data_IF_926436891315
#
_entry.id   IF_926436891315
#
_cell.length_a   1.000
_cell.length_b   1.000
_cell.length_c   1.000
_cell.angle_alpha   90.00
_cell.angle_beta   90.00
_cell.angle_gamma   90.00
#
_symmetry.space_group_name_H-M   'P 1'
#
loop_
_entity.id
_entity.type
_entity.pdbx_description
1 polymer ?
#
# COMPACT_ATOMS: atom_id res chain seq x y z
N UNK A 1 -28.25 41.84 -70.45
CA UNK A 1 -27.00 42.24 -69.87
C UNK A 1 -27.85 42.76 -68.00
N UNK A 2 -28.43 43.54 -67.84
CA UNK A 2 -28.84 43.96 -66.55
C UNK A 2 -29.48 42.91 -65.99
N UNK A 3 -29.86 42.11 -66.30
CA UNK A 3 -30.84 40.79 -65.26
C UNK A 3 -29.83 40.26 -64.79
N UNK A 4 -28.99 39.78 -65.41
CA UNK A 4 -27.61 39.02 -64.99
C UNK A 4 -26.71 39.88 -64.18
N UNK A 5 -26.77 41.22 -64.47
CA UNK A 5 -25.95 41.89 -63.07
C UNK A 5 -26.58 42.11 -61.86
N UNK A 6 -27.63 42.19 -61.75
CA UNK A 6 -28.73 42.22 -60.47
C UNK A 6 -28.78 40.97 -59.84
N UNK A 7 -28.99 40.25 -60.52
CA UNK A 7 -28.72 38.43 -60.13
C UNK A 7 -27.09 38.50 -59.57
N UNK A 8 -26.46 38.88 -60.44
CA UNK A 8 -25.05 38.51 -58.92
C UNK A 8 -24.97 39.38 -57.75
N UNK A 9 -25.17 40.70 -58.30
CA UNK A 9 -25.38 41.62 -57.14
C UNK A 9 -25.90 41.12 -55.70
N UNK A 10 -27.06 40.60 -55.81
CA UNK A 10 -28.30 40.49 -55.21
C UNK A 10 -27.47 38.49 -54.41
N UNK A 11 -26.90 37.92 -55.15
CA UNK A 11 -26.16 36.85 -54.51
C UNK A 11 -24.86 37.31 -53.72
N UNK A 12 -23.87 38.35 -53.96
CA UNK A 12 -23.19 38.61 -53.28
C UNK A 12 -23.78 39.49 -52.40
N UNK A 13 -24.34 39.93 -52.01
CA UNK A 13 -25.34 40.52 -51.03
C UNK A 13 -25.67 39.55 -50.05
N UNK A 14 -26.33 38.31 -50.67
CA UNK A 14 -26.72 37.06 -49.68
C UNK A 14 -25.19 36.95 -49.06
N UNK A 15 -24.23 36.69 -49.89
CA UNK A 15 -23.19 35.68 -49.23
C UNK A 15 -22.29 36.70 -48.04
N UNK A 16 -22.18 38.24 -48.22
CA UNK A 16 -21.93 39.10 -47.82
C UNK A 16 -22.69 39.19 -45.98
N UNK A 17 -23.76 38.86 -46.07
CA UNK A 17 -24.65 38.57 -45.29
C UNK A 17 -24.21 37.61 -44.06
N UNK A 18 -24.44 36.13 -45.37
CA UNK A 18 -24.11 35.16 -44.62
C UNK A 18 -22.46 34.75 -43.84
N UNK A 19 -21.64 35.71 -44.03
CA UNK A 19 -20.57 35.85 -43.93
C UNK A 19 -20.20 36.74 -42.49
N UNK A 20 -21.41 37.79 -42.30
CA UNK A 20 -21.33 39.00 -41.46
C UNK A 20 -22.39 38.19 -40.11
N UNK A 21 -22.53 36.86 -40.50
CA UNK A 21 -23.68 36.05 -39.74
C UNK A 21 -22.69 34.92 -38.90
N UNK A 22 -22.07 34.57 -40.02
CA UNK A 22 -21.08 33.56 -39.33
C UNK A 22 -19.98 33.84 -38.78
N UNK A 23 -19.44 35.09 -38.91
CA UNK A 23 -18.16 35.60 -38.27
C UNK A 23 -18.87 36.59 -36.87
N UNK A 24 -20.21 36.94 -36.69
CA UNK A 24 -20.97 37.10 -35.24
C UNK A 24 -20.57 35.66 -34.61
N UNK A 25 -21.24 34.66 -35.38
CA UNK A 25 -21.47 33.45 -34.55
C UNK A 25 -19.97 32.91 -34.13
N UNK A 26 -18.71 32.80 -34.68
CA UNK A 26 -17.40 32.54 -34.68
C UNK A 26 -16.98 33.59 -33.19
N UNK A 27 -17.58 34.65 -33.22
CA UNK A 27 -17.18 35.99 -31.93
C UNK A 27 -17.67 34.91 -30.78
N UNK A 28 -19.20 35.05 -31.06
CA UNK A 28 -19.88 34.41 -30.02
C UNK A 28 -18.77 33.52 -29.00
N UNK A 29 -18.64 32.19 -29.88
CA UNK A 29 -17.88 31.28 -29.62
C UNK A 29 -16.77 31.03 -29.05
N UNK A 30 -16.26 32.04 -29.88
CA UNK A 30 -14.46 32.54 -29.34
C UNK A 30 -14.50 33.36 -27.71
N UNK A 31 -15.69 33.87 -27.58
CA UNK A 31 -15.62 34.59 -25.95
C UNK A 31 -16.68 33.64 -25.07
N UNK A 32 -17.35 32.63 -25.31
CA UNK A 32 -16.93 32.15 -24.05
C UNK A 32 -15.88 31.64 -23.38
N UNK A 33 -16.01 31.97 -21.99
CA UNK A 33 -14.82 31.20 -21.51
C UNK A 33 -14.50 30.20 -21.60
N UNK A 34 -13.74 29.51 -21.89
CA UNK A 34 -12.77 28.11 -21.91
C UNK A 34 -13.14 27.43 -20.90
N UNK A 35 -14.01 26.74 -20.73
CA UNK A 35 -14.38 25.83 -19.10
C UNK A 35 -13.74 25.16 -18.90
N UNK A 36 -12.31 25.54 -18.23
CA UNK A 36 -11.19 25.03 -18.15
C UNK A 36 -11.94 23.42 -17.70
N UNK A 37 -11.89 22.33 -17.83
CA UNK A 37 -11.78 21.31 -17.60
C UNK A 37 -11.15 20.80 -16.40
N UNK A 38 -10.79 21.41 -15.51
CA UNK A 38 -10.41 20.41 -14.06
C UNK A 38 -10.20 19.10 -14.26
N UNK A 39 -9.16 18.28 -13.67
CA UNK A 39 -9.04 16.75 -13.74
C UNK A 39 -10.22 16.63 -12.24
N UNK A 40 -9.99 15.16 -11.71
CA UNK A 40 -10.13 14.82 -10.43
C UNK A 40 -8.80 15.37 -9.31
N UNK A 41 -9.60 15.75 -8.27
CA UNK A 41 -8.82 16.34 -7.20
C UNK A 41 -9.49 16.43 -5.73
N UNK A 42 -8.26 16.31 -4.60
CA UNK A 42 -9.05 16.49 -3.74
C UNK A 42 -10.33 16.87 -3.04
N UNK A 43 -10.57 18.29 -3.32
CA UNK A 43 -11.30 19.57 -3.01
C UNK A 43 -12.94 18.87 -3.48
N UNK A 44 -12.62 18.50 -4.80
CA UNK A 44 -13.71 17.61 -5.63
C UNK A 44 -14.14 16.36 -4.99
N UNK A 45 -13.58 14.89 -4.68
CA UNK A 45 -14.04 14.86 -3.77
C UNK A 45 -14.86 14.73 -2.28
N UNK A 46 -13.95 16.11 -1.27
CA UNK A 46 -14.31 15.81 -0.60
C UNK A 46 -15.79 17.41 -1.22
N UNK A 47 -16.31 18.01 -1.57
CA UNK A 47 -17.14 18.61 -2.10
C UNK A 47 -18.18 17.48 -2.76
N UNK A 48 -18.07 16.20 -2.90
CA UNK A 48 -18.93 15.02 -3.35
C UNK A 48 -19.50 14.36 -2.43
N UNK A 49 -18.31 14.35 -1.18
CA UNK A 49 -18.72 13.28 0.12
C UNK A 49 -20.40 14.29 0.65
N UNK A 50 -20.46 15.36 0.45
CA UNK A 50 -22.02 15.79 0.60
C UNK A 50 -23.06 14.78 -0.08
N UNK A 51 -23.00 14.18 -0.82
CA UNK A 51 -24.33 13.17 -2.02
C UNK A 51 -23.69 11.65 -2.08
N UNK A 52 -22.28 11.70 -1.62
CA UNK A 52 -21.45 10.00 -1.69
C UNK A 52 -20.66 9.87 -0.28
N UNK A 53 -21.68 9.45 0.69
CA UNK A 53 -20.99 9.37 2.06
C UNK A 53 -19.54 8.55 2.39
N UNK A 54 -18.47 9.09 2.48
CA UNK A 54 -17.17 8.18 2.68
C UNK A 54 -16.70 8.16 1.77
N UNK A 55 -16.79 8.84 0.16
CA UNK A 55 -15.81 8.83 -0.74
C UNK A 55 -14.49 9.03 -1.00
N UNK A 56 -13.71 9.80 0.22
CA UNK A 56 -12.56 9.42 0.05
C UNK A 56 -11.93 8.60 0.67
N UNK A 57 -12.86 7.71 1.76
CA UNK A 57 -12.53 6.76 2.51
C UNK A 57 -12.55 5.88 1.31
N UNK A 58 -13.39 5.38 0.27
CA UNK A 58 -13.29 4.54 -0.74
C UNK A 58 -12.33 4.61 -1.49
N UNK A 59 -12.44 6.16 -1.86
CA UNK A 59 -10.96 5.75 -2.86
C UNK A 59 -9.25 5.43 -2.27
N UNK A 60 -9.61 5.76 -1.10
CA UNK A 60 -8.01 5.96 -0.62
C UNK A 60 -7.77 4.92 0.94
N UNK A 61 -8.94 4.16 1.15
CA UNK A 61 -9.06 3.53 2.61
C UNK A 61 -9.04 4.50 3.39
N UNK A 62 -8.35 5.62 3.64
CA UNK A 62 -8.20 6.47 4.62
C UNK A 62 -9.39 8.15 4.93
N UNK A 63 -9.94 8.16 6.00
CA UNK A 63 -10.28 9.46 6.82
C UNK A 63 -9.34 10.20 5.65
N UNK A 64 -10.18 11.66 5.41
CA UNK A 64 -9.58 12.95 5.34
C UNK A 64 -8.57 13.76 6.51
N UNK A 65 -8.93 13.29 7.23
CA UNK A 65 -8.09 13.86 8.27
C UNK A 65 -6.64 13.29 8.24
N UNK A 66 -6.68 11.35 8.18
CA UNK A 66 -5.59 10.66 8.46
C UNK A 66 -4.74 10.55 6.60
N UNK A 67 -5.65 11.02 5.54
CA UNK A 67 -4.80 11.38 4.16
C UNK A 67 -4.46 12.41 4.99
N UNK A 68 -4.60 13.64 4.96
CA UNK A 68 -3.82 15.30 5.14
C UNK A 68 -2.77 14.76 6.14
N UNK A 69 -2.52 13.96 7.20
CA UNK A 69 -1.38 13.43 7.99
C UNK A 69 -0.39 12.64 7.02
N UNK A 70 -0.68 11.73 6.32
CA UNK A 70 0.17 11.19 5.50
C UNK A 70 0.56 12.23 4.74
N UNK A 71 -0.17 12.84 4.14
CA UNK A 71 0.63 13.55 3.34
C UNK A 71 1.38 14.32 3.80
N UNK A 72 1.07 15.17 5.16
CA UNK A 72 2.31 15.99 5.69
C UNK A 72 3.62 15.18 6.04
N UNK A 73 3.26 13.97 6.28
CA UNK A 73 4.47 12.91 7.25
C UNK A 73 5.42 12.89 5.48
N UNK A 74 4.75 12.77 4.10
CA UNK A 74 5.44 11.91 3.21
C UNK A 74 5.86 13.23 2.69
N UNK A 75 5.67 14.54 2.96
CA UNK A 75 6.18 15.76 2.18
C UNK A 75 6.92 16.35 3.01
N UNK A 76 6.96 16.43 4.39
CA UNK A 76 7.56 17.11 5.73
C UNK A 76 9.17 17.50 5.22
N UNK A 77 9.70 16.93 4.44
CA UNK A 77 11.39 16.82 4.45
C UNK A 77 11.41 17.09 3.25
N UNK A 78 10.92 16.00 2.00
CA UNK A 78 11.35 15.95 0.55
C UNK A 78 10.25 15.75 -0.14
N UNK A 79 10.03 16.25 -1.56
CA UNK A 79 8.76 15.96 -2.54
C UNK A 79 9.47 14.72 -3.52
N UNK A 80 8.34 14.25 -3.94
CA UNK A 80 8.87 13.13 -4.80
C UNK A 80 9.91 13.14 -5.69
N UNK A 81 10.48 12.38 -6.59
CA UNK A 81 11.58 13.35 -7.41
C UNK A 81 10.94 12.39 -8.78
N UNK A 82 10.96 13.37 -10.16
CA UNK A 82 10.42 12.92 -11.20
C UNK A 82 11.46 13.07 -12.29
N UNK A 83 12.10 11.75 -12.87
CA UNK A 83 13.22 12.44 -13.52
C UNK A 83 12.85 12.94 -15.40
N UNK A 84 11.66 12.42 -15.63
CA UNK A 84 10.96 13.00 -17.33
C UNK A 84 10.75 14.14 -17.17
N UNK A 85 10.40 14.78 -15.84
CA UNK A 85 10.06 16.62 -16.12
C UNK A 85 8.89 17.06 -16.89
N UNK A 86 7.96 16.05 -16.47
CA UNK A 86 6.88 16.14 -17.61
C UNK A 86 5.57 17.60 -17.42
N UNK A 87 5.63 17.87 -17.85
CA UNK A 87 4.50 19.45 -17.71
C UNK A 87 3.36 19.13 -17.30
N UNK A 88 2.53 18.18 -17.35
CA UNK A 88 1.34 17.70 -16.71
C UNK A 88 1.75 17.35 -15.44
N UNK A 89 2.78 16.56 -14.85
CA UNK A 89 2.88 16.46 -13.60
C UNK A 89 3.21 17.65 -12.93
N UNK A 90 4.10 18.36 -12.97
CA UNK A 90 5.02 19.67 -12.62
C UNK A 90 3.78 20.14 -12.07
N UNK A 91 2.28 20.51 -13.08
CA UNK A 91 1.47 21.67 -12.57
C UNK A 91 0.22 21.06 -11.56
N UNK A 92 0.29 19.22 -11.84
CA UNK A 92 -0.33 19.00 -10.63
C UNK A 92 -0.25 19.41 -9.09
N UNK A 93 -1.01 18.99 -8.18
CA UNK A 93 -0.66 19.27 -6.96
C UNK A 93 -0.18 18.18 -6.46
N UNK A 94 0.74 18.38 -5.55
CA UNK A 94 1.21 16.90 -4.81
C UNK A 94 0.19 16.32 -4.16
N UNK A 95 -1.03 16.66 -3.48
CA UNK A 95 -2.07 16.16 -2.57
C UNK A 95 -2.73 15.25 -3.56
N UNK A 96 -2.90 15.86 -4.66
CA UNK A 96 -3.89 15.14 -6.15
C UNK A 96 -3.03 14.12 -6.84
N UNK A 97 -1.76 13.92 -6.70
CA UNK A 97 -0.67 12.91 -7.16
C UNK A 97 -0.79 12.00 -6.29
N UNK A 98 -0.94 12.38 -4.91
CA UNK A 98 -0.60 11.15 -3.62
C UNK A 98 -2.28 10.63 -3.76
N UNK A 99 -2.86 11.49 -3.60
CA UNK A 99 -4.69 10.78 -4.36
C UNK A 99 -4.56 9.39 -5.24
N UNK A 100 -4.22 10.15 -6.25
CA UNK A 100 -4.31 9.24 -7.75
C UNK A 100 -3.45 7.84 -7.57
N UNK A 101 -2.11 7.93 -6.74
CA UNK A 101 -1.20 6.75 -6.17
C UNK A 101 -2.25 5.64 -5.15
N UNK A 102 -2.91 6.40 -3.94
CA UNK A 102 -4.04 5.96 -3.13
C UNK A 102 -4.66 5.35 -3.95
N UNK A 103 -5.58 5.80 -5.05
CA UNK A 103 -6.76 5.00 -5.71
C UNK A 103 -6.26 4.12 -6.38
N UNK A 104 -5.17 3.67 -7.18
CA UNK A 104 -4.41 2.75 -7.87
C UNK A 104 -3.98 1.91 -6.68
N UNK A 105 -3.20 2.06 -5.45
CA UNK A 105 -3.20 1.14 -4.28
C UNK A 105 -4.61 0.20 -4.22
N UNK A 106 -5.56 1.12 -3.74
CA UNK A 106 -6.64 0.55 -3.19
C UNK A 106 -7.38 -0.37 -4.43
N UNK A 107 -8.14 0.44 -5.47
CA UNK A 107 -8.92 -0.02 -6.58
C UNK A 107 -8.21 -0.99 -7.57
N UNK A 108 -6.82 -0.77 -7.87
CA UNK A 108 -5.64 -1.28 -8.95
C UNK A 108 -6.53 -0.44 -10.11
N UNK A 109 -6.80 0.24 -10.31
CA UNK A 109 -7.18 1.20 -11.55
C UNK A 109 -6.21 1.54 -12.31
N UNK A 110 -6.53 0.85 -13.69
CA UNK A 110 -6.18 1.07 -14.80
C UNK A 110 -5.14 2.43 -15.18
N UNK A 111 -3.91 2.35 -15.77
CA UNK A 111 -3.45 3.95 -16.23
C UNK A 111 -4.59 4.99 -16.99
N UNK A 112 -5.26 4.36 -17.88
CA UNK A 112 -6.00 4.92 -19.00
C UNK A 112 -7.02 5.54 -18.24
N UNK A 113 -7.80 4.94 -17.35
CA UNK A 113 -9.10 5.23 -16.53
C UNK A 113 -8.55 6.20 -15.78
N UNK A 114 -7.16 6.27 -14.65
CA UNK A 114 -6.72 6.82 -13.83
C UNK A 114 -6.77 8.79 -14.84
N UNK A 115 -5.73 8.48 -15.89
CA UNK A 115 -5.68 9.51 -16.78
C UNK A 115 -6.46 10.05 -17.55
N UNK A 116 -7.80 9.47 -17.74
CA UNK A 116 -8.93 10.12 -17.86
C UNK A 116 -9.85 11.03 -16.81
N UNK A 117 -9.47 10.51 -15.19
CA UNK A 117 -10.25 10.85 -13.96
C UNK A 117 -9.39 11.81 -13.84
N UNK A 118 -8.50 12.32 -14.51
CA UNK A 118 -7.05 13.06 -13.88
C UNK A 118 -6.72 14.10 -14.73
N UNK A 119 -7.34 13.53 -15.79
CA UNK A 119 -6.67 14.77 -17.16
C UNK A 119 -5.61 15.28 -17.39
N UNK A 120 -4.53 13.81 -17.49
CA UNK A 120 -3.34 13.93 -17.35
C UNK A 120 -2.82 12.77 -18.93
N UNK A 121 -1.62 12.46 -19.57
CA UNK A 121 -1.25 11.53 -20.10
C UNK A 121 -1.24 10.10 -19.13
N UNK A 122 -1.43 9.06 -19.85
CA UNK A 122 -1.09 7.83 -19.30
C UNK A 122 0.22 7.23 -18.89
N UNK A 123 1.12 7.69 -19.87
CA UNK A 123 2.61 7.88 -18.94
C UNK A 123 3.02 8.90 -17.99
N UNK A 124 2.21 10.14 -17.68
CA UNK A 124 2.40 10.53 -16.49
C UNK A 124 1.98 10.24 -14.90
N UNK A 125 0.22 9.24 -15.54
CA UNK A 125 0.07 8.98 -14.47
C UNK A 125 0.69 7.58 -14.04
N UNK A 126 1.72 6.86 -15.04
CA UNK A 126 2.52 5.70 -14.72
C UNK A 126 3.97 6.54 -14.32
N UNK A 127 4.31 8.05 -14.13
CA UNK A 127 5.49 8.24 -13.64
C UNK A 127 5.12 9.05 -12.48
N UNK A 128 3.86 9.59 -12.10
CA UNK A 128 3.58 9.43 -11.01
C UNK A 128 3.88 8.55 -9.75
N UNK A 129 2.64 7.53 -10.52
CA UNK A 129 2.51 6.17 -9.50
C UNK A 129 4.30 5.65 -9.28
N UNK A 130 4.77 5.47 -10.25
CA UNK A 130 6.29 4.66 -9.47
C UNK A 130 7.38 5.97 -8.54
N UNK A 131 7.17 7.03 -9.00
CA UNK A 131 7.92 8.46 -7.77
C UNK A 131 7.51 8.25 -6.53
N UNK A 132 5.77 8.26 -6.69
CA UNK A 132 5.24 8.37 -5.28
C UNK A 132 5.66 6.43 -4.62
N UNK A 133 5.48 5.75 -5.18
CA UNK A 133 5.73 4.28 -4.22
C UNK A 133 7.04 4.69 -4.23
N UNK A 134 8.16 4.76 -4.74
CA UNK A 134 9.25 4.85 -4.56
C UNK A 134 9.90 6.05 -3.23
N UNK A 135 9.10 7.42 -3.07
CA UNK A 135 9.10 8.37 -1.90
C UNK A 135 8.29 7.68 -1.05
N UNK A 136 7.48 7.02 -1.29
CA UNK A 136 7.06 6.27 0.25
C UNK A 136 7.02 5.22 0.85
N UNK A 137 8.07 4.36 -0.25
CA UNK A 137 8.92 3.25 0.29
C UNK A 137 10.18 4.21 1.36
N UNK A 138 10.89 4.99 0.79
CA UNK A 138 12.11 5.60 1.24
C UNK A 138 11.42 6.43 2.76
N UNK A 139 10.31 7.35 2.20
CA UNK A 139 10.00 8.15 4.14
C UNK A 139 9.47 6.79 5.12
N UNK A 140 8.04 6.04 4.47
CA UNK A 140 7.80 5.54 5.26
C UNK A 140 8.83 4.13 6.22
N UNK A 141 9.55 4.03 5.10
CA UNK A 141 10.79 2.69 5.06
C UNK A 141 11.37 3.31 6.39
N UNK A 142 11.65 4.64 6.76
CA UNK A 142 12.88 5.45 8.04
C UNK A 142 12.16 5.28 9.16
N UNK A 143 10.48 5.45 9.25
CA UNK A 143 10.31 5.74 10.59
C UNK A 143 10.20 4.66 11.79
N UNK A 144 10.73 4.26 12.46
CA UNK A 144 10.97 3.27 13.50
C UNK A 144 9.40 2.64 13.87
N UNK A 145 8.75 1.68 13.83
CA UNK A 145 7.68 1.01 13.95
C UNK A 145 7.73 0.30 15.02
N UNK A 146 8.82 -0.13 15.99
CA UNK A 146 9.08 -0.76 16.56
C UNK A 146 9.17 0.06 18.21
N UNK A 147 8.01 -0.55 18.80
CA UNK A 147 8.17 0.03 20.52
C UNK A 147 9.14 -0.28 21.49
N UNK A 148 9.48 0.74 22.42
CA UNK A 148 10.00 0.18 23.59
C UNK A 148 9.51 -1.09 24.15
N UNK A 149 9.97 -2.00 24.58
CA UNK A 149 9.51 -3.41 25.74
C UNK A 149 8.63 -3.04 26.48
N UNK A 150 8.67 -1.63 27.34
CA UNK A 150 7.83 -1.50 28.61
C UNK A 150 6.45 -0.46 27.66
N UNK A 151 6.71 -0.27 26.48
CA UNK A 151 5.00 0.33 25.87
C UNK A 151 4.26 -1.38 25.58
N UNK A 152 4.88 -1.75 24.73
CA UNK A 152 4.61 -3.47 24.52
C UNK A 152 4.03 -4.01 25.46
N UNK A 153 4.82 -3.93 26.60
CA UNK A 153 4.39 -4.80 27.97
C UNK A 153 2.84 -4.14 28.38
N UNK A 154 2.95 -2.73 28.46
CA UNK A 154 1.75 -1.84 29.19
C UNK A 154 0.61 -1.61 28.59
N UNK A 155 0.36 -1.90 27.21
CA UNK A 155 -0.10 -2.17 26.28
C UNK A 155 -0.65 -3.37 25.56
N UNK A 156 -0.25 -4.60 26.18
CA UNK A 156 -0.45 -6.27 26.14
C UNK A 156 -1.92 -6.49 26.36
N UNK A 157 -2.94 -7.15 25.86
CA UNK A 157 -4.03 -7.52 26.32
C UNK A 157 -3.55 -8.20 27.45
N UNK A 158 -4.98 -8.41 28.55
CA UNK A 158 -4.81 -8.86 30.24
C UNK A 158 -4.41 -10.73 29.61
N UNK A 159 -5.26 -11.51 29.10
CA UNK A 159 -5.12 -12.75 28.92
C UNK A 159 -3.32 -13.23 27.93
N UNK A 160 -3.37 -12.16 27.47
CA UNK A 160 -2.42 -12.36 26.24
C UNK A 160 -0.76 -12.56 27.67
N UNK A 161 -1.07 -11.37 28.77
CA UNK A 161 -0.18 -11.05 29.37
C UNK A 161 0.24 -12.12 30.57
N UNK A 162 -1.14 -12.87 31.05
CA UNK A 162 -0.87 -14.01 32.31
C UNK A 162 -0.19 -15.24 31.50
N UNK A 163 -0.49 -15.45 30.16
CA UNK A 163 0.23 -16.50 29.41
C UNK A 163 1.35 -16.55 28.80
N UNK A 164 1.86 -15.09 28.45
CA UNK A 164 2.77 -15.03 27.83
C UNK A 164 3.44 -13.55 28.09
N UNK A 165 4.03 -13.39 29.62
CA UNK A 165 4.47 -11.87 29.55
C UNK A 165 5.32 -11.18 29.08
N UNK A 166 6.49 -12.09 28.25
CA UNK A 166 7.67 -12.01 28.03
C UNK A 166 7.78 -11.84 26.71
N UNK A 167 6.60 -12.08 25.88
CA UNK A 167 6.22 -12.04 24.52
C UNK A 167 5.71 -10.44 23.81
N UNK A 168 7.14 -10.11 23.00
CA UNK A 168 7.06 -8.90 22.57
C UNK A 168 6.23 -8.79 21.08
N UNK A 169 6.62 -10.03 19.90
CA UNK A 169 6.31 -10.09 18.91
C UNK A 169 5.58 -11.39 18.09
N UNK A 170 4.75 -11.50 17.53
CA UNK A 170 4.03 -12.49 16.56
C UNK A 170 4.31 -12.46 15.30
N UNK A 171 5.32 -13.51 14.86
CA UNK A 171 5.10 -13.58 13.27
C UNK A 171 4.52 -14.45 12.40
N UNK A 172 4.60 -13.95 11.92
CA UNK A 172 4.57 -15.01 10.49
C UNK A 172 4.73 -14.19 8.95
N UNK A 173 4.61 -15.49 8.36
CA UNK A 173 5.14 -14.82 6.85
C UNK A 173 3.40 -14.94 5.86
N UNK A 174 3.52 -13.46 4.93
CA UNK A 174 1.71 -13.38 4.60
C UNK A 174 2.27 -13.71 2.88
N UNK A 175 1.31 -14.21 2.45
CA UNK A 175 1.45 -14.24 0.70
C UNK A 175 0.74 -13.24 0.10
N UNK A 176 1.06 -13.04 -0.78
CA UNK A 176 0.48 -11.71 -2.00
C UNK A 176 0.96 -12.55 -3.26
N UNK A 177 -0.59 -12.99 -3.81
CA UNK A 177 -0.84 -13.37 -5.39
C UNK A 177 -0.42 -12.15 -6.17
N UNK A 178 0.52 -12.57 -7.31
CA UNK A 178 1.05 -11.65 -8.56
C UNK A 178 0.19 -12.35 -9.78
N UNK A 179 0.25 -11.33 -10.63
CA UNK A 179 0.51 -11.56 -12.15
C UNK A 179 1.52 -12.48 -12.41
N UNK A 180 1.46 -13.57 -12.92
CA UNK A 180 2.18 -14.68 -13.59
C UNK A 180 3.21 -13.84 -14.47
N UNK A 181 4.76 -14.07 -14.23
CA UNK A 181 5.99 -14.14 -15.36
C UNK A 181 5.62 -14.54 -16.42
N UNK A 182 6.48 -13.48 -17.75
CA UNK A 182 6.41 -14.21 -18.82
C UNK A 182 7.54 -15.51 -18.72
N UNK A 183 8.71 -15.71 -18.05
CA UNK A 183 9.29 -16.65 -17.59
C UNK A 183 8.78 -17.66 -16.82
N UNK A 184 9.51 -18.46 -17.93
CA UNK A 184 9.10 -19.54 -17.16
C UNK A 184 9.71 -20.39 -15.57
N UNK A 185 11.21 -19.66 -15.79
CA UNK A 185 12.18 -19.86 -14.95
C UNK A 185 11.50 -19.29 -13.25
N UNK A 186 11.40 -18.12 -13.81
CA UNK A 186 10.55 -17.05 -12.62
C UNK A 186 9.24 -17.22 -11.79
N UNK A 187 8.58 -17.85 -12.82
CA UNK A 187 7.45 -18.81 -12.65
C UNK A 187 7.31 -19.52 -11.83
N UNK A 188 7.98 -20.42 -12.13
CA UNK A 188 8.24 -22.23 -11.17
C UNK A 188 8.69 -21.51 -9.60
N UNK A 189 9.76 -20.34 -9.57
CA UNK A 189 10.37 -19.81 -8.43
C UNK A 189 9.37 -19.28 -7.91
N UNK A 190 8.40 -18.41 -8.12
CA UNK A 190 7.38 -17.99 -7.46
C UNK A 190 6.30 -18.55 -7.33
N UNK A 191 6.31 -19.68 -7.45
CA UNK A 191 5.18 -20.90 -7.73
C UNK A 191 5.06 -21.01 -6.09
N UNK A 192 3.83 -20.60 -5.36
CA UNK A 192 3.74 -21.18 -3.87
C UNK A 192 2.63 -22.28 -4.10
N UNK A 193 3.04 -23.88 -3.93
CA UNK A 193 2.58 -25.03 -4.03
C UNK A 193 0.67 -24.64 -2.76
N UNK A 194 1.51 -24.02 -1.56
CA UNK A 194 0.42 -24.11 -1.08
C UNK A 194 -0.50 -23.01 -1.68
N UNK A 195 -0.46 -22.20 -2.19
CA UNK A 195 -1.85 -21.14 -3.06
C UNK A 195 -2.02 -21.27 -4.02
N UNK A 196 -1.19 -22.45 -4.71
CA UNK A 196 -1.59 -22.81 -5.98
C UNK A 196 -1.88 -21.94 -7.00
N UNK A 197 -0.39 -21.21 -6.76
CA UNK A 197 -0.67 -19.36 -6.98
C UNK A 197 1.03 -18.68 -7.47
N UNK A 198 1.06 -18.38 -8.41
CA UNK A 198 2.50 -17.47 -8.55
C UNK A 198 2.17 -16.26 -7.46
N UNK A 199 2.74 -16.46 -6.30
CA UNK A 199 2.87 -15.59 -4.83
C UNK A 199 4.46 -14.80 -4.86
N UNK A 200 4.27 -13.53 -3.89
CA UNK A 200 5.34 -13.67 -3.28
C UNK A 200 5.30 -13.36 -1.93
N UNK A 201 6.41 -13.51 -1.00
CA UNK A 201 6.13 -14.16 0.18
C UNK A 201 7.02 -12.93 1.28
N UNK A 202 6.62 -12.56 2.67
CA UNK A 202 7.30 -11.75 3.28
C UNK A 202 7.11 -11.74 4.81
N UNK A 203 8.01 -11.33 5.41
CA UNK A 203 7.91 -11.90 7.27
C UNK A 203 7.20 -10.40 7.43
N UNK A 204 6.35 -10.89 8.26
CA UNK A 204 5.57 -9.50 9.34
C UNK A 204 5.99 -10.03 11.35
N UNK A 205 5.88 -8.91 11.65
CA UNK A 205 5.59 -9.20 13.23
C UNK A 205 4.53 -7.88 13.68
N UNK A 206 3.51 -8.20 14.10
CA UNK A 206 3.00 -7.08 15.24
C UNK A 206 3.33 -7.49 16.49
N UNK A 207 2.52 -6.43 17.32
CA UNK A 207 3.29 -6.99 18.89
C UNK A 207 1.85 -7.61 19.44
N UNK A 208 1.75 -8.10 20.44
CA UNK A 208 0.55 -8.58 21.34
C UNK A 208 -0.84 -7.91 21.10
N UNK A 209 -1.13 -6.63 20.42
CA UNK A 209 -2.16 -5.93 20.46
C UNK A 209 -2.52 -5.91 18.75
N UNK A 210 -1.64 -6.35 18.02
CA UNK A 210 -1.57 -6.75 16.26
C UNK A 210 -1.58 -5.16 15.76
N UNK A 211 -0.75 -4.07 16.47
CA UNK A 211 0.02 -3.46 15.78
C UNK A 211 1.10 -3.83 15.07
N UNK A 212 1.29 -3.81 13.76
CA UNK A 212 2.42 -3.89 12.55
C UNK A 212 3.81 -3.43 13.15
N UNK A 213 4.81 -4.06 13.84
CA UNK A 213 6.01 -3.70 14.10
C UNK A 213 7.18 -3.82 13.60
N UNK A 214 7.07 -4.48 12.49
CA UNK A 214 8.20 -5.31 11.37
C UNK A 214 7.31 -5.58 10.25
N UNK A 215 8.28 -6.11 9.36
CA UNK A 215 7.57 -5.93 7.90
C UNK A 215 9.23 -5.90 7.04
N UNK A 216 9.25 -7.11 6.44
CA UNK A 216 10.43 -7.80 5.53
C UNK A 216 10.23 -6.92 4.09
N UNK A 217 11.45 -7.17 3.03
CA UNK A 217 11.44 -7.59 1.90
C UNK A 217 10.45 -8.65 1.31
N UNK A 218 10.05 -8.69 -0.14
CA UNK A 218 9.31 -9.65 -0.81
C UNK A 218 10.26 -10.75 -1.43
N UNK A 219 10.19 -12.15 -0.90
CA UNK A 219 10.53 -13.17 -1.51
C UNK A 219 10.06 -14.14 -2.22
N UNK A 220 10.35 -14.39 -3.03
CA UNK A 220 9.54 -15.55 -4.12
C UNK A 220 8.74 -16.60 -2.97
N UNK A 221 7.57 -17.02 -3.70
CA UNK A 221 6.51 -18.03 -2.76
C UNK A 221 7.17 -19.31 -2.74
N UNK A 222 7.82 -20.01 -3.22
CA UNK A 222 8.84 -21.11 -2.94
C UNK A 222 9.49 -21.31 -1.76
N UNK A 223 10.00 -20.33 -1.47
CA UNK A 223 10.60 -19.75 -0.31
C UNK A 223 10.11 -20.24 1.49
N UNK A 224 10.36 -20.88 1.99
CA UNK A 224 10.13 -21.19 3.31
C UNK A 224 10.39 -19.96 4.45
N UNK A 225 9.58 -20.31 5.27
CA UNK A 225 9.64 -19.05 6.34
C UNK A 225 10.57 -19.36 7.03
N UNK A 226 10.95 -19.96 6.92
CA UNK A 226 12.27 -20.08 7.86
C UNK A 226 13.81 -19.79 6.90
N UNK A 227 13.82 -19.73 5.54
CA UNK A 227 15.14 -19.43 5.07
C UNK A 227 14.09 -17.32 4.72
N UNK A 228 12.99 -17.33 5.20
CA UNK A 228 12.73 -16.05 4.61
C UNK A 228 13.10 -14.95 5.49
N UNK A 229 12.52 -15.37 6.90
CA UNK A 229 13.39 -15.38 8.24
C UNK A 229 14.62 -15.09 8.33
N UNK A 230 15.88 -15.71 7.79
CA UNK A 230 17.27 -15.29 7.59
C UNK A 230 17.98 -14.43 7.24
N UNK A 231 16.79 -14.55 5.63
CA UNK A 231 16.94 -13.51 4.63
C UNK A 231 16.59 -12.17 4.70
N UNK A 232 15.46 -11.95 5.92
CA UNK A 232 15.24 -10.77 5.75
C UNK A 232 15.66 -9.18 7.16
N UNK A 233 16.74 -10.21 7.31
CA UNK A 233 17.74 -9.02 8.06
C UNK A 233 16.76 -9.08 9.78
N UNK A 234 16.46 -9.79 9.60
CA UNK A 234 15.24 -9.87 10.82
C UNK A 234 16.32 -9.83 12.35
N UNK A 235 16.55 -11.15 12.46
CA UNK A 235 17.85 -11.37 13.01
C UNK A 235 18.84 -9.97 13.65
N UNK A 236 19.09 -9.78 12.71
CA UNK A 236 19.87 -8.48 12.57
C UNK A 236 19.34 -7.07 13.33
N UNK A 237 18.05 -7.35 12.67
CA UNK A 237 17.19 -6.02 13.53
C UNK A 237 17.17 -6.15 14.92
N UNK A 238 16.53 -7.70 15.30
CA UNK A 238 16.70 -7.98 16.98
C UNK A 238 17.40 -7.71 17.44
N UNK A 239 19.26 -8.00 17.17
CA UNK A 239 20.17 -7.86 18.12
C UNK A 239 20.62 -6.14 17.71
N UNK A 240 19.99 -5.39 16.97
CA UNK A 240 19.86 -4.26 17.48
C UNK A 240 18.97 -3.39 18.22
N UNK A 241 17.68 -3.73 18.22
CA UNK A 241 16.92 -3.82 19.60
C UNK A 241 17.09 -3.96 20.57
N UNK A 242 17.62 -4.96 20.81
CA UNK A 242 19.10 -4.81 22.30
C UNK A 242 19.93 -4.51 22.77
N UNK A 243 20.79 -4.14 21.67
CA UNK A 243 21.78 -3.35 21.78
C UNK A 243 21.38 -1.68 22.22
N UNK A 244 20.23 -1.17 21.37
CA UNK A 244 19.77 -0.02 21.86
C UNK A 244 18.58 0.08 22.85
N UNK A 245 18.43 -0.89 23.70
CA UNK A 245 17.84 -1.24 24.40
C UNK A 245 16.27 -1.46 24.52
N UNK A 246 15.78 -1.61 23.48
CA UNK A 246 14.25 -1.38 23.37
C UNK A 246 13.68 -3.09 23.09
N UNK A 247 14.75 -3.76 23.49
CA UNK A 247 13.90 -5.12 24.03
C UNK A 247 15.59 -5.62 24.85
N UNK A 248 15.05 -6.33 25.48
CA UNK A 248 15.94 -7.30 26.44
C UNK A 248 16.58 -8.58 25.78
N UNK A 249 17.56 -9.11 26.71
CA UNK A 249 17.56 -10.88 26.33
C UNK A 249 16.78 -11.28 27.49
N UNK A 250 16.17 -12.85 27.05
CA UNK A 250 14.90 -13.53 27.58
C UNK A 250 13.83 -13.21 27.34
N UNK A 251 13.42 -11.83 26.52
CA UNK A 251 12.39 -11.61 26.00
C UNK A 251 11.91 -12.74 24.63
N UNK A 252 10.41 -12.77 24.28
CA UNK A 252 10.50 -13.92 23.65
C UNK A 252 9.52 -13.15 22.15
N UNK A 253 9.83 -14.21 21.61
CA UNK A 253 8.68 -13.99 19.82
C UNK A 253 7.79 -15.21 19.44
N UNK A 254 6.50 -15.46 19.65
CA UNK A 254 5.69 -16.18 18.71
C UNK A 254 5.29 -16.02 17.85
N UNK A 255 5.30 -17.85 17.30
CA UNK A 255 5.53 -18.00 15.79
C UNK A 255 4.55 -19.05 15.61
N UNK A 256 4.83 -19.63 14.30
CA UNK A 256 3.39 -20.83 13.95
C UNK A 256 4.67 -22.02 13.86
N UNK A 257 4.37 -23.16 14.32
CA UNK A 257 5.12 -24.58 14.68
C UNK A 257 6.00 -24.61 12.96
N UNK A 258 5.81 -24.23 11.63
CA UNK A 258 6.57 -23.96 10.46
C UNK A 258 7.89 -22.89 10.93
N UNK A 259 8.20 -22.05 11.79
CA UNK A 259 9.32 -21.66 12.42
C UNK A 259 10.54 -22.09 12.69
N UNK A 260 11.06 -22.81 12.59
CA UNK A 260 12.16 -23.85 13.75
C UNK A 260 13.41 -22.86 13.54
N UNK A 261 13.57 -22.06 14.02
CA UNK A 261 14.21 -20.75 14.21
C UNK A 261 14.92 -20.63 15.66
N UNK A 262 14.83 -21.34 16.54
CA UNK A 262 14.91 -21.70 18.09
C UNK A 262 16.29 -21.20 18.33
N UNK A 263 17.33 -22.00 17.83
CA UNK A 263 18.63 -22.24 17.99
C UNK A 263 19.14 -20.31 17.69
N UNK A 264 19.02 -20.01 16.44
CA UNK A 264 19.00 -18.59 15.59
C UNK A 264 18.36 -17.08 16.66
N UNK A 265 17.07 -17.55 17.21
CA UNK A 265 16.41 -16.36 18.41
C UNK A 265 17.70 -17.07 19.53
N UNK A 266 18.09 -18.07 19.89
CA UNK A 266 18.87 -18.73 21.47
C UNK A 266 20.07 -17.33 20.77
N UNK A 267 20.91 -17.72 19.35
CA UNK A 267 21.81 -16.77 19.76
C UNK A 267 22.12 -15.42 19.77
N UNK A 268 20.55 -14.59 19.68
CA UNK A 268 20.08 -13.13 19.50
C UNK A 268 20.06 -13.15 21.16
N UNK A 269 19.88 -14.41 22.03
CA UNK A 269 19.60 -14.17 23.29
C UNK A 269 18.28 -13.81 23.69
N UNK A 270 16.76 -14.33 22.22
CA UNK A 270 15.56 -14.27 22.81
C UNK A 270 15.27 -15.64 23.03
N UNK A 271 14.09 -15.64 23.36
CA UNK A 271 12.80 -17.48 23.13
C UNK A 271 12.15 -17.19 22.16
N UNK A 272 11.98 -18.43 21.57
CA UNK A 272 10.97 -18.50 20.69
C UNK A 272 9.65 -19.43 21.16
N UNK A 273 8.41 -19.01 21.04
CA UNK A 273 7.29 -19.90 21.48
C UNK A 273 6.64 -20.15 20.29
N UNK A 274 6.69 -21.70 19.99
CA UNK A 274 5.93 -22.29 19.23
C UNK A 274 5.13 -23.44 19.66
N UNK A 275 3.41 -23.84 18.83
CA UNK A 275 3.17 -25.00 19.44
C UNK A 275 4.08 -26.24 19.32
N UNK A 276 3.49 -27.07 20.29
CA UNK A 276 3.99 -27.85 21.06
C UNK A 276 4.09 -29.15 19.36
N UNK A 277 5.45 -29.97 19.35
CA UNK A 277 5.59 -30.91 18.10
C UNK A 277 4.81 -32.24 18.57
N UNK A 278 4.06 -32.85 17.60
CA UNK A 278 3.72 -34.50 17.82
C UNK A 278 5.12 -34.64 17.59
N UNK A 279 5.37 -35.92 18.26
CA UNK A 279 6.11 -37.04 17.67
C UNK A 279 5.18 -38.15 17.52
N UNK A 280 5.79 -38.44 15.92
CA UNK A 280 4.52 -39.03 15.12
C UNK A 280 4.19 -40.54 16.15
N UNK A 281 3.09 -40.89 16.78
CA UNK A 281 3.22 -42.12 17.26
C UNK A 281 2.93 -41.77 18.64
N UNK A 282 3.01 -40.92 19.67
CA UNK A 282 2.88 -40.54 20.87
C UNK A 282 1.79 -39.45 21.30
N UNK A 283 0.70 -39.83 22.39
CA UNK A 283 -0.42 -38.66 22.43
C UNK A 283 0.71 -37.13 23.25
N UNK A 284 0.09 -36.12 22.52
CA UNK A 284 0.69 -34.92 23.33
C UNK A 284 -0.21 -35.18 24.80
N UNK A 285 0.60 -34.84 25.59
CA UNK A 285 0.77 -34.52 27.47
C UNK A 285 -0.76 -33.25 26.94
N UNK A 286 -1.60 -33.10 28.12
CA UNK A 286 -2.24 -32.42 28.19
C UNK A 286 -1.92 -30.86 28.72
N UNK A 287 -0.42 -30.69 28.90
CA UNK A 287 -0.11 -29.87 29.36
C UNK A 287 0.19 -29.00 28.11
N UNK A 288 0.90 -30.19 26.76
CA UNK A 288 1.26 -29.55 25.41
C UNK A 288 0.25 -29.27 24.62
N UNK A 289 -0.82 -29.84 24.40
CA UNK A 289 -2.52 -29.26 24.18
C UNK A 289 -2.52 -28.30 24.59
N UNK A 290 -2.73 -27.69 25.98
CA UNK A 290 -3.31 -26.65 26.63
C UNK A 290 -2.14 -25.49 25.69
N UNK A 291 -0.58 -25.83 25.76
CA UNK A 291 -0.08 -24.39 25.32
C UNK A 291 -0.26 -24.32 24.17
N UNK A 292 -0.04 -24.99 22.82
CA UNK A 292 -0.36 -25.19 21.62
C UNK A 292 -2.14 -24.25 21.84
N UNK A 293 -2.88 -25.10 22.33
CA UNK A 293 -4.49 -23.89 22.03
C UNK A 293 -4.01 -22.46 22.36
N UNK A 294 -3.31 -22.10 23.38
CA UNK A 294 -3.14 -20.80 23.95
C UNK A 294 -2.44 -19.98 22.40
N UNK A 295 -1.22 -20.48 22.18
CA UNK A 295 -0.42 -19.88 21.17
C UNK A 295 -1.20 -19.94 20.02
N UNK A 296 -1.91 -20.43 19.57
CA UNK A 296 -2.97 -21.02 18.18
C UNK A 296 -4.12 -19.75 18.72
N UNK A 297 -4.61 -19.96 19.26
CA UNK A 297 -5.41 -18.20 20.25
C UNK A 297 -4.73 -17.15 19.66
N UNK A 298 -3.84 -16.91 20.50
CA UNK A 298 -2.62 -15.82 20.19
C UNK A 298 -2.51 -15.02 18.22
N UNK A 299 -2.30 -16.49 18.25
CA UNK A 299 -1.78 -16.24 16.73
C UNK A 299 -2.76 -15.62 15.71
N UNK A 300 -4.12 -15.46 16.20
CA UNK A 300 -5.01 -14.83 15.16
C UNK A 300 -4.62 -13.16 15.47
N UNK A 301 -4.00 -12.63 15.98
CA UNK A 301 -3.77 -11.38 15.94
C UNK A 301 -3.00 -10.81 15.22
N UNK A 302 -1.53 -11.50 14.68
CA UNK A 302 -0.67 -11.79 13.30
C UNK A 302 -1.48 -11.32 12.42
N UNK A 303 -2.51 -13.00 12.36
CA UNK A 303 -3.79 -13.21 11.10
C UNK A 303 -4.09 -12.08 10.90
N UNK A 304 -4.99 -11.20 11.77
CA UNK A 304 -5.53 -9.55 11.70
C UNK A 304 -5.14 -8.96 11.13
N UNK A 305 -3.36 -8.80 11.34
CA UNK A 305 -3.28 -7.66 10.86
C UNK A 305 -2.43 -8.13 9.38
N UNK A 306 -2.03 -8.91 8.99
CA UNK A 306 -1.48 -9.33 7.60
C UNK A 306 -3.34 -9.23 6.77
N UNK A 307 -4.38 -9.54 7.46
CA UNK A 307 -5.42 -9.52 6.78
C UNK A 307 -5.72 -7.74 6.59
N UNK A 308 -5.27 -7.12 7.08
CA UNK A 308 -5.15 -5.42 7.00
C UNK A 308 -4.61 -5.45 5.59
N UNK A 309 -3.59 -5.79 5.57
CA UNK A 309 -2.34 -5.41 4.54
C UNK A 309 -2.99 -6.05 3.21
N UNK A 310 -3.57 -7.43 3.13
CA UNK A 310 -3.74 -7.94 2.41
C UNK A 310 -5.09 -7.30 1.35
N UNK A 311 -5.70 -6.96 2.32
CA UNK A 311 -7.60 -6.09 2.17
C UNK A 311 -7.44 -4.68 1.97
N UNK A 312 -6.00 -3.64 1.73
CA UNK A 312 -5.75 -2.97 1.56
C UNK A 312 -6.04 -2.31 0.25
#
# INVERSE_FOLDING_TARGET
MQKKLQETEEKLHHQTVLNQHLNLQLSTVRNQPEVQIEGLNIEKIIQQEKKITGLIFYYTNLKHSTFVTLYNILTEQQMPVFPKKRKDVKTMKPETQLLLTLMRLRHNFGLKDLAARFLISTQSVSEIFSAWIEHMYLILGSIPIWPHRNDIIRNMPSQFRVEFPDTLAIIDCTELKTQKPSSLKLQSKMYSDYKSATTLKGLVACDPMGNIIFVSELFTGSMSDVEITAKSRFYNFLEQLILTGYIHHGDSIMADKGFTISGELQNVGLHLNLPSFVNSGIQMCQADVEITQKIAAHRIHVERAIRKIRTF
#
